data_IF_260110943516
#
_entry.id   IF_260110943516
#
_cell.length_a   1.000
_cell.length_b   1.000
_cell.length_c   1.000
_cell.angle_alpha   90.00
_cell.angle_beta   90.00
_cell.angle_gamma   90.00
#
_symmetry.space_group_name_H-M   'P 1'
#
loop_
_entity.id
_entity.type
_entity.pdbx_description
1 polymer ?
#
# COMPACT_ATOMS: atom_id res chain seq x y z
N UNK A 1 23.96 -0.29 -37.01
CA UNK A 1 24.47 -0.04 -35.46
C UNK A 1 23.42 1.03 -34.45
N UNK A 2 23.29 2.01 -35.30
CA UNK A 2 22.50 3.20 -34.00
C UNK A 2 21.25 2.29 -33.84
N UNK A 3 20.34 2.21 -35.07
CA UNK A 3 18.98 1.90 -34.66
C UNK A 3 18.47 0.86 -34.19
N UNK A 4 19.41 -0.87 -34.02
CA UNK A 4 19.26 -2.01 -33.16
C UNK A 4 19.48 -1.00 -31.36
N UNK A 5 20.44 -0.11 -31.57
CA UNK A 5 20.92 0.46 -30.16
C UNK A 5 19.60 1.13 -29.62
N UNK A 6 18.63 1.95 -30.40
CA UNK A 6 17.65 2.59 -30.00
C UNK A 6 16.53 2.03 -29.73
N UNK A 7 16.00 1.07 -30.36
CA UNK A 7 15.17 -0.05 -30.48
C UNK A 7 15.21 -0.86 -28.92
N UNK A 8 16.44 -1.34 -28.93
CA UNK A 8 16.77 -2.11 -27.19
C UNK A 8 16.02 -1.14 -26.25
N UNK A 9 16.97 0.21 -25.87
CA UNK A 9 16.24 1.39 -24.82
C UNK A 9 14.99 1.54 -25.16
N UNK A 10 14.54 1.74 -26.21
CA UNK A 10 13.08 1.92 -25.98
C UNK A 10 11.82 0.49 -25.55
N UNK A 11 12.76 -0.87 -25.64
CA UNK A 11 12.37 -1.82 -24.79
C UNK A 11 12.21 -2.19 -23.43
N UNK A 12 13.66 -1.65 -22.96
CA UNK A 12 13.90 -1.08 -21.34
C UNK A 12 13.16 -0.60 -20.80
N UNK A 13 12.72 0.38 -21.65
CA UNK A 13 11.82 1.80 -20.92
C UNK A 13 10.47 1.24 -21.09
N UNK A 14 10.07 0.48 -21.31
CA UNK A 14 8.52 0.10 -21.42
C UNK A 14 8.29 -0.86 -20.39
N UNK A 15 9.02 -1.73 -19.97
CA UNK A 15 8.91 -3.15 -18.70
C UNK A 15 8.58 -2.36 -17.35
N UNK A 16 9.39 -1.18 -17.15
CA UNK A 16 9.69 -0.42 -15.84
C UNK A 16 8.76 0.40 -14.90
N UNK A 17 7.74 0.65 -15.50
CA UNK A 17 6.74 1.96 -15.27
C UNK A 17 5.40 1.27 -14.93
N UNK A 18 5.15 0.37 -15.04
CA UNK A 18 3.39 0.30 -14.32
C UNK A 18 3.68 0.38 -13.10
N UNK A 19 2.66 1.57 -13.01
CA UNK A 19 1.87 1.50 -11.27
C UNK A 19 1.49 0.91 -10.62
N UNK A 20 2.16 -0.07 -9.38
CA UNK A 20 1.34 -0.76 -8.59
C UNK A 20 -0.22 -0.54 -8.77
N UNK A 21 -1.68 -1.16 -9.03
CA UNK A 21 -2.93 -1.30 -8.81
C UNK A 21 -2.70 -0.91 -7.05
N UNK A 22 -4.06 -0.50 -6.90
CA UNK A 22 -4.68 -0.68 -4.96
C UNK A 22 -4.60 -2.29 -4.59
N UNK A 23 -5.06 -2.83 -5.43
CA UNK A 23 -4.85 -4.63 -5.18
C UNK A 23 -3.78 -5.22 -5.06
N UNK A 24 -2.15 -4.69 -5.82
CA UNK A 24 -1.47 -4.69 -5.51
C UNK A 24 -0.41 -5.09 -4.58
N UNK A 25 -0.93 -3.60 -4.21
CA UNK A 25 -0.26 -2.71 -2.75
C UNK A 25 -0.28 -3.71 -1.69
N UNK A 26 -2.49 -4.19 -1.68
CA UNK A 26 -2.79 -4.69 -0.68
C UNK A 26 -2.06 -6.21 -0.67
N UNK A 27 -1.75 -6.53 -1.56
CA UNK A 27 -1.18 -8.20 -1.56
C UNK A 27 0.08 -8.15 -0.96
N UNK A 28 0.51 -7.43 -1.26
CA UNK A 28 1.91 -7.26 -1.31
C UNK A 28 1.90 -6.81 0.31
N UNK A 29 1.35 -6.16 0.65
CA UNK A 29 1.21 -5.22 2.52
C UNK A 29 0.86 -6.78 3.24
N UNK A 30 -0.11 -7.99 2.60
CA UNK A 30 -0.24 -9.55 3.59
C UNK A 30 1.01 -9.98 3.42
N UNK A 31 1.67 -10.26 2.02
CA UNK A 31 2.88 -10.75 1.81
C UNK A 31 4.10 -10.18 2.93
N UNK A 32 4.45 -8.98 3.32
CA UNK A 32 5.02 -8.52 4.37
C UNK A 32 5.07 -8.84 5.82
N UNK A 33 3.44 -8.80 6.07
CA UNK A 33 3.01 -9.19 7.27
C UNK A 33 3.22 -10.92 7.59
N UNK A 34 3.18 -11.73 6.79
CA UNK A 34 3.48 -13.08 6.58
C UNK A 34 4.84 -12.78 6.78
N UNK A 35 6.32 -12.58 6.00
CA UNK A 35 7.38 -11.80 6.51
C UNK A 35 7.54 -11.07 7.56
N UNK A 36 6.38 -11.25 8.88
CA UNK A 36 7.08 -10.39 9.81
C UNK A 36 7.74 -8.77 9.59
N UNK A 37 7.46 -8.10 8.53
CA UNK A 37 7.72 -6.77 7.69
C UNK A 37 7.11 -5.71 8.41
N UNK A 38 6.39 -5.39 9.28
CA UNK A 38 5.62 -5.03 9.44
C UNK A 38 5.56 -3.12 9.11
N UNK A 39 6.93 -2.74 9.18
CA UNK A 39 7.01 -1.20 8.95
C UNK A 39 6.74 -1.01 7.67
N UNK A 40 7.34 -2.13 7.29
CA UNK A 40 6.87 -2.21 5.11
C UNK A 40 6.30 -2.43 5.09
N UNK A 41 4.57 -3.47 5.66
CA UNK A 41 3.12 -3.93 5.39
C UNK A 41 2.63 -2.41 5.61
N UNK A 42 2.70 -1.47 6.52
CA UNK A 42 1.96 -0.28 6.84
C UNK A 42 2.57 1.02 5.97
N UNK A 43 3.35 1.05 5.21
CA UNK A 43 3.96 1.72 4.39
C UNK A 43 2.82 1.44 3.07
N UNK A 44 3.59 0.29 2.80
CA UNK A 44 2.41 -0.56 1.31
C UNK A 44 0.71 -0.37 1.59
N UNK A 45 0.39 -0.10 2.28
CA UNK A 45 -1.15 0.11 3.11
C UNK A 45 -1.36 1.49 2.46
N UNK A 46 -0.19 2.42 2.87
CA UNK A 46 -0.41 3.65 3.16
C UNK A 46 -0.42 4.29 1.67
N UNK A 47 0.74 3.40 0.75
CA UNK A 47 0.50 3.44 -0.75
C UNK A 47 -0.54 3.12 -1.49
N UNK A 48 -1.42 1.93 -1.36
CA UNK A 48 -2.13 1.57 -1.88
C UNK A 48 -3.66 2.92 -1.51
N UNK A 49 -3.86 3.21 -0.37
CA UNK A 49 -4.74 4.66 -0.37
C UNK A 49 -4.01 5.56 -1.01
N UNK A 50 -3.19 5.85 -1.26
CA UNK A 50 -2.62 7.12 -1.91
C UNK A 50 -3.27 7.42 -3.67
N UNK A 51 -3.26 5.50 -4.02
CA UNK A 51 -3.09 5.02 -5.24
C UNK A 51 -5.06 5.69 -5.53
N UNK A 52 -5.84 4.98 -4.45
CA UNK A 52 -7.47 5.14 -4.92
C UNK A 52 -7.97 5.86 -3.46
N UNK A 53 -7.49 7.45 -2.97
CA UNK A 53 -7.70 8.07 -2.03
C UNK A 53 -9.47 7.69 -1.82
N UNK A 54 -10.23 8.11 -2.76
CA UNK A 54 -11.64 8.06 -2.54
C UNK A 54 -12.30 6.98 -2.33
N UNK A 55 -11.37 5.87 -2.74
CA UNK A 55 -11.96 4.00 -2.45
C UNK A 55 -12.64 4.14 -1.19
N UNK A 56 -14.08 3.41 -1.44
CA UNK A 56 -14.50 3.41 0.15
C UNK A 56 -14.36 2.42 1.11
N UNK A 57 -13.41 1.50 0.08
CA UNK A 57 -12.81 0.06 0.92
C UNK A 57 -11.51 0.65 2.23
N UNK A 58 -11.16 1.83 1.63
CA UNK A 58 -10.25 2.50 2.54
C UNK A 58 -10.09 2.40 3.85
N UNK A 59 -11.69 2.36 4.95
CA UNK A 59 -11.64 2.02 5.89
C UNK A 59 -10.85 0.84 6.70
N UNK A 60 -11.48 -0.27 6.00
CA UNK A 60 -10.20 -1.70 5.80
C UNK A 60 -8.75 -1.36 5.86
N UNK A 61 -8.33 -0.88 5.37
CA UNK A 61 -6.88 -0.26 4.89
C UNK A 61 -5.91 0.34 6.59
N UNK A 62 -7.00 1.69 6.83
CA UNK A 62 -7.15 1.59 8.45
C UNK A 62 -7.48 1.46 9.11
N UNK A 63 -8.45 0.06 9.38
CA UNK A 63 -7.65 -0.91 10.42
C UNK A 63 -7.22 -1.62 10.64
N UNK A 64 -6.28 -2.33 9.58
CA UNK A 64 -5.28 -3.32 9.43
C UNK A 64 -4.05 -2.22 9.30
N UNK A 65 -3.97 -1.30 9.04
CA UNK A 65 -3.01 -0.21 9.87
C UNK A 65 -2.91 -0.17 10.75
N UNK A 66 -3.82 0.26 11.72
CA UNK A 66 -3.93 0.50 13.37
C UNK A 66 -3.62 -0.54 13.34
N UNK A 67 -3.95 -1.75 13.72
CA UNK A 67 -3.14 -3.02 13.85
C UNK A 67 -1.77 -3.62 13.64
N UNK A 68 -1.48 -2.87 12.28
CA UNK A 68 0.17 -2.96 12.41
C UNK A 68 1.10 -2.35 13.06
N UNK A 69 0.24 -0.92 13.08
CA UNK A 69 0.64 -0.16 14.16
C UNK A 69 1.03 -0.81 15.52
N UNK A 70 -0.39 -1.09 16.21
CA UNK A 70 -0.36 -1.12 17.27
C UNK A 70 0.82 -2.71 17.62
N UNK A 71 0.97 -3.56 17.05
CA UNK A 71 1.98 -4.40 17.06
C UNK A 71 3.66 -4.09 16.76
N UNK A 72 3.85 -2.57 16.10
CA UNK A 72 4.71 -2.07 16.09
C UNK A 72 4.91 -1.16 17.62
N UNK A 73 4.02 -1.11 18.59
CA UNK A 73 4.10 -0.21 19.85
C UNK A 73 3.63 1.54 19.39
N UNK A 74 3.19 1.38 18.30
CA UNK A 74 2.92 2.93 17.94
C UNK A 74 1.52 3.00 18.21
N UNK A 75 0.80 2.98 19.48
CA UNK A 75 -0.11 3.70 19.90
C UNK A 75 -1.20 4.58 19.66
N UNK A 76 -0.77 5.87 19.69
CA UNK A 76 -0.95 6.85 19.09
C UNK A 76 -1.65 6.91 17.69
N UNK A 77 -0.42 6.23 17.10
CA UNK A 77 -0.52 6.42 15.36
C UNK A 77 -2.24 5.21 14.85
N UNK A 78 -1.50 4.19 16.12
CA UNK A 78 -2.96 3.26 16.06
C UNK A 78 -4.31 3.68 15.81
N UNK A 79 -4.25 4.26 17.49
CA UNK A 79 -5.52 5.32 17.33
C UNK A 79 -6.48 6.09 16.39
N UNK A 80 -5.22 7.04 15.61
CA UNK A 80 -5.70 7.83 14.79
C UNK A 80 -5.89 7.14 13.70
N UNK A 81 -5.21 5.82 13.08
CA UNK A 81 -5.97 4.97 11.88
C UNK A 81 -7.34 4.17 12.27
N UNK A 82 -7.61 3.49 13.54
CA UNK A 82 -9.02 3.22 13.95
C UNK A 82 -9.94 4.38 13.56
N UNK A 83 -9.19 5.48 14.37
CA UNK A 83 -10.54 6.48 14.59
C UNK A 83 -10.79 7.17 12.97
N UNK A 84 -9.86 7.21 11.74
CA UNK A 84 -9.92 7.26 10.75
C UNK A 84 -10.44 5.97 9.82
N UNK A 85 -10.78 4.43 9.85
CA UNK A 85 -11.29 3.85 9.90
C UNK A 85 -13.04 3.82 10.37
N UNK A 86 -13.31 4.24 11.46
CA UNK A 86 -14.47 4.43 12.10
C UNK A 86 -15.41 5.54 11.12
N UNK A 87 -14.54 6.81 11.10
CA UNK A 87 -15.00 7.93 10.36
C UNK A 87 -15.54 7.76 8.97
N UNK A 88 -15.12 6.92 8.62
CA UNK A 88 -15.59 6.29 6.87
C UNK A 88 -16.62 5.72 7.19
N UNK A 89 -16.23 4.28 8.06
CA UNK A 89 -17.45 3.30 8.08
C UNK A 89 -17.21 3.50 9.87
N UNK A 90 -18.42 3.71 10.82
CA UNK A 90 -18.51 3.33 11.88
C UNK A 90 -19.05 1.72 12.56
N UNK A 91 -19.42 0.76 11.56
CA UNK A 91 -19.54 -0.58 11.69
C UNK A 91 -18.31 -1.16 11.41
N UNK A 92 -17.58 -0.68 11.30
CA UNK A 92 -15.90 -1.23 10.80
C UNK A 92 -15.47 -2.56 12.46
#
# INVERSE_FOLDING_TARGET
MKKIFITLITILTYCGIQAQTYDQWIDKSFELIEQDSLSAAAETLKQAMRTEPANPRNFLLWSNLGTIQRRLNQKEDALQSYTAALSINPFS
#
